data_IF_968096800626
#
_entry.id   IF_968096800626
#
_cell.length_a   1.000
_cell.length_b   1.000
_cell.length_c   1.000
_cell.angle_alpha   90.00
_cell.angle_beta   90.00
_cell.angle_gamma   90.00
#
_symmetry.space_group_name_H-M   'P 1'
#
loop_
_entity.id
_entity.type
_entity.pdbx_description
1 polymer ?
#
# COMPACT_ATOMS: atom_id res chain seq x y z
N UNK A 1 -13.07 11.86 12.90
CA UNK A 1 -12.96 11.28 11.75
C UNK A 1 -12.15 11.30 10.23
N UNK A 2 -12.36 12.84 9.64
CA UNK A 2 -11.11 12.96 8.98
C UNK A 2 -9.84 12.63 8.89
N UNK A 3 -9.17 12.90 10.23
CA UNK A 3 -7.87 12.78 10.53
C UNK A 3 -7.57 11.17 10.06
N UNK A 4 -8.53 9.95 10.78
CA UNK A 4 -8.23 8.48 10.94
C UNK A 4 -8.74 8.01 9.13
N UNK A 5 -9.17 9.30 8.65
CA UNK A 5 -9.01 8.35 7.17
C UNK A 5 -7.89 8.92 6.07
N UNK A 6 -7.26 10.12 6.67
CA UNK A 6 -5.94 10.54 6.29
C UNK A 6 -5.29 9.26 6.46
N UNK A 7 -5.20 9.42 7.92
CA UNK A 7 -3.96 8.03 8.28
C UNK A 7 -4.22 6.69 7.80
N UNK A 8 -5.22 6.89 7.66
CA UNK A 8 -5.39 5.16 6.94
C UNK A 8 -5.19 5.17 5.61
N UNK A 9 -5.46 6.16 4.86
CA UNK A 9 -4.29 6.35 3.72
C UNK A 9 -3.53 6.05 3.15
N UNK A 10 -2.92 7.17 4.17
CA UNK A 10 -1.18 6.05 4.23
C UNK A 10 -0.73 5.06 4.41
N UNK A 11 -1.64 4.61 5.14
CA UNK A 11 -1.36 3.30 5.88
C UNK A 11 -1.74 1.85 4.96
N UNK A 12 -2.60 2.10 4.29
CA UNK A 12 -3.00 1.49 3.27
C UNK A 12 -2.63 0.64 2.33
N UNK A 13 -1.78 1.17 1.70
CA UNK A 13 -0.78 0.27 0.70
C UNK A 13 0.22 -0.75 2.19
N UNK A 14 0.76 0.03 2.46
CA UNK A 14 1.71 -0.42 3.24
C UNK A 14 0.81 -2.22 4.11
N UNK A 15 0.04 -2.39 4.42
CA UNK A 15 -1.00 -3.07 5.15
C UNK A 15 -1.40 -4.15 4.21
N UNK A 16 -1.90 -3.71 3.01
CA UNK A 16 -2.23 -4.62 1.74
C UNK A 16 -0.81 -5.39 1.99
N UNK A 17 0.38 -4.52 1.31
CA UNK A 17 1.46 -5.46 1.21
C UNK A 17 2.08 -6.62 2.13
N UNK A 18 1.37 -6.10 3.63
CA UNK A 18 1.54 -7.40 4.65
C UNK A 18 0.39 -8.32 4.89
N UNK A 19 -0.99 -8.00 4.57
CA UNK A 19 -1.56 -8.64 5.25
C UNK A 19 -3.19 -8.18 4.66
N UNK A 20 -3.69 -9.36 3.31
CA UNK A 20 -5.03 -9.15 2.90
C UNK A 20 -5.99 -9.20 4.21
N UNK A 21 -5.90 -10.08 5.13
CA UNK A 21 -6.88 -10.06 6.61
C UNK A 21 -6.81 -8.81 7.37
N UNK A 22 -5.65 -8.41 7.53
CA UNK A 22 -5.36 -6.83 8.22
C UNK A 22 -6.18 -5.85 7.44
N UNK A 23 -5.41 -5.91 6.10
CA UNK A 23 -6.29 -4.80 5.32
C UNK A 23 -7.86 -4.88 5.06
N UNK A 24 -8.50 -6.14 4.86
CA UNK A 24 -9.83 -5.82 5.26
C UNK A 24 -10.50 -5.66 6.56
N UNK A 25 -9.85 -6.24 7.50
CA UNK A 25 -10.41 -5.58 9.03
C UNK A 25 -9.90 -4.12 8.99
N UNK A 26 -9.23 -3.40 8.59
CA UNK A 26 -9.14 -1.91 8.94
C UNK A 26 -9.95 -1.14 8.23
N UNK A 27 -10.28 -1.91 6.47
CA UNK A 27 -11.56 -0.92 5.90
C UNK A 27 -12.85 -1.61 6.53
N UNK A 28 -12.67 -2.24 7.08
CA UNK A 28 -14.24 -2.30 7.64
C UNK A 28 -14.43 -1.23 9.26
N UNK A 29 -13.15 -0.90 9.57
CA UNK A 29 -13.54 -0.60 10.72
C UNK A 29 -14.12 1.02 10.10
N UNK A 30 -13.94 1.45 9.05
CA UNK A 30 -13.58 2.83 8.05
C UNK A 30 -15.54 2.32 7.58
N UNK A 31 -16.15 1.48 7.24
CA UNK A 31 -17.48 1.15 6.92
C UNK A 31 -18.44 2.09 7.63
N UNK A 32 -19.61 2.71 7.43
CA UNK A 32 -20.21 3.30 8.08
C UNK A 32 -20.03 4.60 8.29
N UNK A 33 -20.73 5.15 9.13
CA UNK A 33 -19.80 6.76 9.06
C UNK A 33 -19.67 7.07 10.87
N UNK A 34 -20.05 6.06 11.89
CA UNK A 34 -19.73 6.25 12.94
C UNK A 34 -18.34 5.94 13.37
N UNK A 35 -17.50 6.64 14.29
CA UNK A 35 -16.30 7.07 14.52
C UNK A 35 -16.58 6.72 16.08
N UNK A 36 -15.62 5.96 17.02
CA UNK A 36 -15.67 5.90 18.44
C UNK A 36 -14.51 5.86 18.78
N UNK A 37 -14.50 5.73 20.24
CA UNK A 37 -13.30 5.37 21.03
C UNK A 37 -12.95 3.75 20.87
N UNK A 38 -13.47 2.71 20.91
CA UNK A 38 -13.32 1.42 20.81
C UNK A 38 -13.11 1.15 19.51
N UNK A 39 -13.15 2.09 18.24
CA UNK A 39 -12.63 2.03 16.48
C UNK A 39 -11.41 2.31 16.64
N UNK A 40 -11.06 3.50 17.38
CA UNK A 40 -9.68 4.20 17.52
C UNK A 40 -8.32 3.33 17.66
N UNK A 41 -8.95 2.71 18.98
CA UNK A 41 -8.14 1.42 19.66
C UNK A 41 -7.99 0.70 18.88
N UNK A 42 -8.95 -0.05 18.40
CA UNK A 42 -8.82 -1.09 16.86
C UNK A 42 -7.75 -1.01 15.92
N UNK A 43 -7.98 0.66 15.69
CA UNK A 43 -7.25 1.10 14.02
C UNK A 43 -5.92 0.90 14.64
N UNK A 44 -5.51 1.11 16.03
CA UNK A 44 -4.05 1.48 16.20
C UNK A 44 -3.22 -0.07 16.69
N UNK A 45 -4.49 -0.79 17.36
CA UNK A 45 -3.78 -2.19 17.49
C UNK A 45 -3.94 -3.34 16.05
N UNK A 46 -4.31 -3.13 15.09
CA UNK A 46 -4.28 -3.53 14.10
C UNK A 46 -2.74 -3.08 13.21
N UNK A 47 -2.76 -1.67 13.34
CA UNK A 47 -1.54 -1.10 12.68
C UNK A 47 -0.31 -1.37 13.08
N UNK A 48 -0.39 -1.66 14.53
CA UNK A 48 0.56 -2.25 15.42
C UNK A 48 1.26 -3.71 15.17
N UNK A 49 0.20 -4.25 14.81
CA UNK A 49 -0.22 -5.85 14.62
C UNK A 49 0.84 -6.34 12.87
N UNK A 50 0.22 -5.45 11.92
CA UNK A 50 0.79 -5.35 10.93
C UNK A 50 2.43 -5.24 10.80
N UNK A 51 2.33 -4.14 11.80
CA UNK A 51 4.14 -3.19 11.04
C UNK A 51 5.11 -4.82 12.01
N UNK A 52 4.65 -5.78 12.82
CA UNK A 52 5.18 -6.57 13.15
C UNK A 52 5.09 -8.06 12.41
N UNK A 53 4.50 -7.94 11.27
CA UNK A 53 4.11 -8.94 10.52
C UNK A 53 5.55 -9.49 9.62
N UNK A 54 5.62 -10.63 9.24
CA UNK A 54 6.97 -10.67 8.34
C UNK A 54 6.55 -10.35 6.96
N UNK A 55 7.53 -10.21 6.06
CA UNK A 55 7.49 -9.99 4.96
C UNK A 55 6.30 -11.75 4.10
N UNK A 56 5.12 -10.86 3.64
CA UNK A 56 4.55 -11.78 2.69
C UNK A 56 4.74 -11.08 1.11
N UNK A 57 5.51 -12.58 0.65
CA UNK A 57 5.74 -12.03 -0.95
C UNK A 57 4.13 -11.97 -2.25
N UNK A 58 3.20 -12.92 -1.83
CA UNK A 58 2.30 -12.84 -2.03
C UNK A 58 1.39 -11.60 -1.62
N UNK A 59 1.43 -11.21 -0.55
CA UNK A 59 0.42 -9.50 -0.50
C UNK A 59 0.96 -8.82 -0.88
N UNK A 60 2.36 -8.90 -0.73
CA UNK A 60 3.42 -7.36 -1.80
C UNK A 60 2.95 -7.98 -3.23
N UNK A 61 2.94 -8.26 -3.86
CA UNK A 61 2.67 -8.22 -5.45
C UNK A 61 1.44 -7.93 -5.58
N UNK A 62 0.09 -8.69 -4.88
CA UNK A 62 -0.96 -7.83 -4.72
C UNK A 62 -1.05 -6.17 -4.59
N UNK A 63 -0.02 -5.85 -3.50
CA UNK A 63 -0.51 -4.32 -3.14
C UNK A 63 0.27 -3.99 -4.27
N UNK A 64 1.21 -4.41 -4.77
CA UNK A 64 2.15 -3.54 -6.19
C UNK A 64 1.18 -3.55 -7.55
N UNK A 65 0.66 -4.20 -7.97
CA UNK A 65 -0.48 -4.52 -8.49
C UNK A 65 -1.30 -3.49 -8.60
N UNK A 66 -2.15 -3.18 -7.65
CA UNK A 66 -2.75 -2.66 -7.21
C UNK A 66 -2.20 -1.08 -7.04
N UNK A 67 -0.80 -0.68 -6.77
CA UNK A 67 -0.13 0.68 -7.17
C UNK A 67 -0.19 1.22 -8.45
N UNK A 68 0.41 -0.36 -9.46
CA UNK A 68 0.34 -0.07 -10.25
C UNK A 68 -0.89 0.90 -11.44
N UNK A 69 -1.98 0.54 -10.70
CA UNK A 69 -2.80 1.24 -11.25
C UNK A 69 -3.04 2.68 -11.37
N UNK A 70 -2.20 3.51 -10.56
CA UNK A 70 -2.37 4.93 -10.98
C UNK A 70 -1.80 4.87 -12.13
N UNK A 71 -0.84 4.25 -12.61
CA UNK A 71 0.58 4.53 -13.83
C UNK A 71 -0.40 3.83 -15.21
N UNK A 72 -1.25 3.35 -15.27
CA UNK A 72 -2.41 2.35 -16.15
C UNK A 72 -2.20 2.89 -17.18
N UNK A 73 -2.96 4.26 -16.97
CA UNK A 73 -3.22 5.22 -18.26
C UNK A 73 -1.67 5.97 -18.96
N UNK A 74 -1.04 6.78 -18.10
CA UNK A 74 0.23 7.65 -18.65
C UNK A 74 1.76 6.85 -18.61
N UNK A 75 1.77 5.76 -18.22
CA UNK A 75 2.63 5.31 -18.24
C UNK A 75 3.29 4.34 -19.74
N UNK A 76 4.41 4.29 -20.11
CA UNK A 76 4.99 4.28 -21.34
C UNK A 76 5.06 2.26 -21.65
N UNK A 77 4.83 1.79 -22.66
CA UNK A 77 4.96 0.75 -22.70
C UNK A 77 6.57 0.03 -22.29
N UNK A 78 7.79 1.05 -22.28
CA UNK A 78 8.70 0.22 -21.79
C UNK A 78 8.63 0.49 -20.33
N UNK A 79 8.11 1.40 -19.56
CA UNK A 79 7.82 1.92 -17.83
C UNK A 79 6.73 0.16 -17.76
N UNK A 80 6.07 -0.11 -18.36
CA UNK A 80 4.85 -1.40 -18.15
C UNK A 80 5.82 -2.18 -18.35
N UNK A 81 6.85 -2.83 -19.27
CA UNK A 81 7.55 -4.19 -19.22
C UNK A 81 8.58 -3.69 -18.06
N UNK A 82 9.23 -2.78 -17.31
CA UNK A 82 10.09 -2.93 -16.88
C UNK A 82 9.49 -3.43 -15.38
N UNK A 83 8.60 -2.57 -15.08
CA UNK A 83 7.44 -2.92 -13.31
C UNK A 83 6.79 -4.65 -13.27
N UNK A 84 6.83 -4.46 -14.87
CA UNK A 84 6.10 -6.49 -14.41
C UNK A 84 7.49 -7.04 -14.34
N UNK A 85 8.42 -7.04 -15.41
CA UNK A 85 9.73 -7.40 -14.88
C UNK A 85 10.09 -7.55 -13.64
N UNK A 86 10.22 -6.64 -13.03
CA UNK A 86 11.31 -6.29 -11.33
C UNK A 86 9.59 -6.71 -10.52
N UNK A 87 8.45 -6.94 -10.96
CA UNK A 87 7.38 -7.84 -10.11
C UNK A 87 7.57 -9.31 -10.09
N UNK A 88 8.02 -9.70 -11.12
CA UNK A 88 8.42 -11.01 -11.68
C UNK A 88 9.63 -11.62 -10.86
N UNK A 89 10.36 -10.88 -10.58
CA UNK A 89 12.08 -11.07 -10.25
C UNK A 89 11.51 -10.93 -8.44
N UNK A 90 10.72 -9.91 -7.86
CA UNK A 90 10.81 -9.78 -6.43
C UNK A 90 10.88 -10.95 -5.42
N UNK A 91 11.67 -10.90 -4.62
CA UNK A 91 12.23 -12.04 -3.88
C UNK A 91 12.08 -11.51 -2.39
N UNK A 92 11.91 -11.71 -1.22
CA UNK A 92 12.05 -11.42 -0.07
C UNK A 92 13.06 -10.46 0.31
N UNK A 93 14.57 -9.94 -0.36
CA UNK A 93 15.78 -9.33 -0.31
C UNK A 93 15.98 -8.46 -1.48
N UNK A 94 15.08 -8.47 -2.69
CA UNK A 94 15.36 -8.45 -3.60
C UNK A 94 13.58 -7.60 -4.57
N UNK A 95 13.89 -6.05 -3.59
CA UNK A 95 12.32 -5.38 -4.46
C UNK A 95 12.71 -4.49 -4.98
N UNK A 96 13.02 -4.58 -6.31
CA UNK A 96 13.17 -3.51 -6.91
C UNK A 96 11.73 -2.82 -7.59
N UNK A 97 10.58 -3.94 -8.00
CA UNK A 97 9.47 -3.47 -7.99
C UNK A 97 9.13 -2.35 -6.92
N UNK A 98 9.35 -1.83 -6.14
CA UNK A 98 8.89 -0.99 -4.94
C UNK A 98 9.75 0.20 -5.18
N UNK A 99 11.12 0.53 -5.67
CA UNK A 99 11.75 1.16 -5.81
C UNK A 99 11.33 2.03 -7.71
N UNK A 100 11.17 1.45 -8.27
CA UNK A 100 10.67 1.72 -9.32
C UNK A 100 9.27 2.32 -9.21
N UNK A 101 8.44 1.89 -8.67
CA UNK A 101 6.90 2.43 -8.24
C UNK A 101 7.07 3.68 -7.94
N UNK A 102 8.03 4.00 -6.23
CA UNK A 102 8.51 5.41 -6.12
C UNK A 102 8.99 5.80 -7.09
N UNK A 103 9.80 5.42 -8.63
CA UNK A 103 10.38 5.98 -8.93
C UNK A 103 9.26 6.94 -10.01
N UNK A 104 8.39 6.16 -10.42
CA UNK A 104 7.31 6.54 -10.93
C UNK A 104 6.08 7.48 -10.62
N UNK A 105 5.79 7.16 -9.23
CA UNK A 105 5.13 8.20 -8.31
C UNK A 105 5.36 9.53 -8.37
N UNK A 106 7.25 9.81 -8.62
CA UNK A 106 7.98 11.19 -8.34
C UNK A 106 8.41 11.39 -10.19
N UNK A 107 7.94 10.99 -11.12
CA UNK A 107 7.93 11.40 -12.55
C UNK A 107 6.42 11.59 -12.82
N UNK A 108 5.47 10.92 -12.24
CA UNK A 108 4.15 11.35 -12.90
C UNK A 108 3.34 12.30 -11.62
N UNK A 109 4.25 12.58 -10.38
CA UNK A 109 3.44 13.67 -9.61
C UNK A 109 2.10 13.19 -9.02
N UNK A 110 2.58 12.05 -8.48
CA UNK A 110 1.30 11.56 -7.50
C UNK A 110 1.44 11.62 -6.43
N UNK A 111 0.64 12.59 -5.93
CA UNK A 111 0.97 13.08 -4.36
C UNK A 111 0.42 12.47 -3.45
N UNK A 112 -0.77 11.48 -3.55
CA UNK A 112 -1.57 10.45 -2.63
C UNK A 112 -0.51 9.37 -2.87
N UNK A 113 0.26 8.75 -3.49
CA UNK A 113 1.22 7.83 -3.10
C UNK A 113 2.88 8.26 -2.31
N UNK A 114 2.64 9.31 -2.61
CA UNK A 114 3.86 10.08 -1.98
C UNK A 114 4.18 10.25 -0.57
N UNK A 115 2.78 10.75 -0.36
CA UNK A 115 2.62 10.57 1.11
C UNK A 115 2.44 9.77 1.85
N UNK A 116 2.34 8.64 1.16
CA UNK A 116 1.97 6.87 1.55
C UNK A 116 3.10 6.58 2.37
N UNK A 117 2.70 5.82 3.62
CA UNK A 117 3.73 5.18 4.36
C UNK A 117 4.33 4.08 3.64
N UNK A 118 3.89 3.38 2.64
CA UNK A 118 4.39 2.21 1.82
C UNK A 118 6.07 2.90 0.83
N UNK A 119 6.29 3.55 0.64
CA UNK A 119 7.68 4.12 -0.04
C UNK A 119 8.46 4.37 1.22
N UNK A 120 8.61 4.65 2.62
CA UNK A 120 9.08 5.25 3.37
C UNK A 120 10.07 3.53 4.05
#
# INVERSE_FOLDING_TARGET
MQGRQKEWARWKYFVMARSQKEYLALRQLFSGNQWSEEKNKQFYQHLNTVQNLPINLKAQRNAYEHVWGYFKRVASPEERQHFFTFLDQMTETDDQALLYLKKLAEKYQIDYLLASHFFV
#
